data_IF_060316972928
#
_entry.id   IF_060316972928
#
_cell.length_a   1.000
_cell.length_b   1.000
_cell.length_c   1.000
_cell.angle_alpha   90.00
_cell.angle_beta   90.00
_cell.angle_gamma   90.00
#
_symmetry.space_group_name_H-M   'P 1'
#
loop_
_entity.id
_entity.type
_entity.pdbx_description
1 polymer ?
#
# COMPACT_ATOMS: atom_id res chain seq x y z
N UNK A 1 -21.00 52.76 -6.63
CA UNK A 1 -18.92 52.26 -6.18
C UNK A 1 -18.99 50.95 -7.15
N UNK A 2 -18.03 51.53 -8.34
CA UNK A 2 -17.82 50.79 -9.43
C UNK A 2 -16.31 50.61 -9.71
N UNK A 3 -16.03 48.94 -9.21
CA UNK A 3 -14.47 48.30 -9.94
C UNK A 3 -14.64 47.23 -11.12
N UNK A 4 -14.75 47.33 -12.32
CA UNK A 4 -13.35 47.44 -12.91
C UNK A 4 -12.79 45.61 -12.22
N UNK A 5 -12.38 45.05 -13.27
CA UNK A 5 -11.84 44.43 -14.11
C UNK A 5 -10.46 43.92 -13.47
N UNK A 6 -10.53 42.14 -14.37
CA UNK A 6 -9.70 42.62 -15.39
C UNK A 6 -9.15 41.02 -15.92
N UNK A 7 -9.05 40.60 -16.79
CA UNK A 7 -9.25 39.24 -17.71
C UNK A 7 -7.14 39.56 -18.11
N UNK A 8 -6.69 38.34 -17.56
CA UNK A 8 -5.39 38.57 -18.08
C UNK A 8 -4.90 36.97 -18.97
N UNK A 9 -5.18 36.96 -20.11
CA UNK A 9 -4.84 35.63 -21.06
C UNK A 9 -3.22 36.45 -21.17
N UNK A 10 -2.26 35.04 -20.90
CA UNK A 10 -0.71 34.95 -22.07
C UNK A 10 -0.66 33.55 -22.45
N UNK A 11 -1.06 33.75 -23.91
CA UNK A 11 -0.38 32.71 -24.49
C UNK A 11 1.25 33.36 -25.27
N UNK A 12 2.38 33.04 -25.13
CA UNK A 12 3.59 32.67 -26.06
C UNK A 12 4.95 32.15 -25.91
N UNK A 13 5.18 31.05 -26.29
CA UNK A 13 5.45 30.69 -27.51
C UNK A 13 7.46 30.44 -27.46
N UNK A 14 7.54 29.69 -27.59
CA UNK A 14 9.01 29.35 -28.53
C UNK A 14 10.23 29.09 -27.61
N UNK A 15 10.65 27.89 -27.91
CA UNK A 15 12.22 27.56 -28.46
C UNK A 15 13.70 28.00 -27.28
N UNK A 16 14.39 27.19 -27.08
CA UNK A 16 15.85 26.96 -27.61
C UNK A 16 16.42 26.23 -26.66
N UNK A 17 16.88 24.24 -27.67
CA UNK A 17 17.73 24.03 -27.13
C UNK A 17 19.14 24.11 -26.16
N UNK A 18 19.65 22.94 -25.92
CA UNK A 18 20.66 22.75 -25.17
C UNK A 18 20.55 22.35 -24.04
N UNK A 19 20.92 20.86 -24.15
CA UNK A 19 22.87 20.69 -22.87
C UNK A 19 22.23 20.12 -22.23
N UNK A 20 23.03 19.27 -21.28
CA UNK A 20 24.20 18.65 -21.77
C UNK A 20 24.55 16.97 -20.97
N UNK A 21 24.87 16.07 -21.59
CA UNK A 21 24.84 14.68 -20.96
C UNK A 21 26.41 14.80 -20.44
N UNK A 22 26.85 14.87 -18.91
CA UNK A 22 27.98 14.49 -18.65
C UNK A 22 28.53 13.39 -18.16
N UNK A 23 29.47 13.09 -19.03
CA UNK A 23 29.97 11.57 -18.89
C UNK A 23 31.19 12.00 -17.77
N UNK A 24 31.05 11.46 -16.67
CA UNK A 24 32.09 11.50 -15.78
C UNK A 24 32.98 10.18 -15.59
N UNK A 25 34.47 10.29 -16.12
CA UNK A 25 34.82 9.17 -15.99
C UNK A 25 35.63 9.04 -15.04
N UNK A 26 35.91 7.45 -14.04
CA UNK A 26 36.56 7.06 -12.69
C UNK A 26 37.38 5.82 -13.39
N UNK A 27 38.28 6.37 -13.22
CA UNK A 27 39.67 4.83 -13.29
C UNK A 27 39.37 4.51 -11.82
N UNK A 28 40.05 2.97 -12.20
CA UNK A 28 39.86 1.68 -11.33
C UNK A 28 41.44 2.44 -10.50
N UNK A 29 41.57 2.45 -9.24
CA UNK A 29 42.56 2.27 -8.57
C UNK A 29 42.81 1.01 -7.59
N UNK A 30 43.81 0.15 -8.21
CA UNK A 30 44.25 -1.22 -8.01
C UNK A 30 44.68 -1.48 -6.03
N UNK A 31 44.40 -2.19 -5.41
CA UNK A 31 45.31 -2.67 -4.38
C UNK A 31 44.66 -3.19 -2.78
N UNK A 32 44.54 -4.55 -2.45
CA UNK A 32 44.65 -5.92 -2.84
C UNK A 32 45.06 -6.42 -1.22
N UNK A 33 43.91 -7.65 -0.94
CA UNK A 33 44.84 -8.92 -0.27
C UNK A 33 44.69 -8.87 1.51
N UNK A 34 44.04 -9.40 2.43
CA UNK A 34 44.07 -10.89 2.55
C UNK A 34 42.51 -11.79 2.97
N UNK A 35 42.47 -12.46 2.52
CA UNK A 35 42.07 -13.93 3.27
C UNK A 35 41.52 -14.47 5.16
N UNK A 36 39.76 -15.01 4.45
CA UNK A 36 40.12 -16.09 4.94
C UNK A 36 38.55 -16.42 5.10
N UNK A 37 38.20 -17.06 3.89
CA UNK A 37 37.85 -19.23 4.57
C UNK A 37 36.13 -19.22 4.14
N UNK A 38 35.61 -19.25 2.98
CA UNK A 38 34.39 -20.53 2.99
C UNK A 38 34.00 -21.04 1.72
N UNK A 39 33.29 -21.93 1.34
CA UNK A 39 33.87 -22.77 0.11
C UNK A 39 32.99 -22.21 -1.12
N UNK A 40 34.21 -22.61 -1.82
CA UNK A 40 33.88 -22.01 -3.49
C UNK A 40 33.59 -22.69 -4.90
N UNK A 41 32.28 -22.63 -5.45
CA UNK A 41 31.93 -23.13 -6.49
C UNK A 41 32.43 -22.44 -7.43
N UNK A 42 33.40 -22.52 -8.25
CA UNK A 42 33.55 -21.68 -9.14
C UNK A 42 32.78 -22.42 -10.86
N UNK A 43 31.57 -21.80 -10.95
CA UNK A 43 31.02 -21.70 -12.43
C UNK A 43 32.25 -20.80 -13.47
N UNK A 44 32.69 -21.79 -14.66
CA UNK A 44 33.31 -21.45 -15.42
C UNK A 44 32.60 -20.25 -16.41
N UNK A 45 32.72 -19.21 -16.32
CA UNK A 45 31.93 -18.45 -17.77
C UNK A 45 32.86 -18.31 -19.04
N UNK A 46 33.18 -18.44 -20.10
CA UNK A 46 33.65 -18.05 -21.02
C UNK A 46 32.84 -16.94 -21.89
N UNK A 47 33.99 -15.90 -21.81
CA UNK A 47 33.57 -14.96 -22.58
C UNK A 47 33.94 -14.95 -24.22
N UNK A 48 33.17 -15.01 -25.23
CA UNK A 48 33.40 -14.76 -26.48
C UNK A 48 33.13 -13.16 -26.43
N UNK A 49 33.49 -12.01 -26.93
CA UNK A 49 33.61 -10.70 -27.09
C UNK A 49 33.22 -10.92 -28.71
N UNK A 50 32.17 -10.78 -29.35
CA UNK A 50 32.36 -9.88 -30.38
C UNK A 50 30.64 -9.04 -30.52
N UNK A 51 31.18 -7.37 -30.62
CA UNK A 51 30.55 -6.37 -31.13
C UNK A 51 28.81 -6.07 -30.92
N UNK A 52 29.11 -5.13 -30.98
CA UNK A 52 28.14 -3.90 -31.10
C UNK A 52 26.11 -4.15 -31.22
N UNK A 53 25.34 -3.36 -30.42
CA UNK A 53 24.10 -2.78 -30.20
C UNK A 53 23.14 -3.01 -29.15
N UNK A 54 22.77 -1.92 -28.53
CA UNK A 54 21.31 -1.59 -28.03
C UNK A 54 20.55 -1.61 -26.77
N UNK A 55 20.23 -0.76 -26.77
CA UNK A 55 19.26 -0.80 -24.96
C UNK A 55 18.57 -1.59 -25.35
N UNK A 56 18.29 -2.79 -24.18
CA UNK A 56 17.19 -3.92 -24.25
C UNK A 56 16.33 -3.57 -23.75
N UNK A 57 15.07 -3.59 -23.90
CA UNK A 57 14.05 -3.87 -22.51
C UNK A 57 14.13 -5.27 -22.83
N UNK A 58 14.29 -5.42 -21.24
CA UNK A 58 14.28 -7.14 -20.74
C UNK A 58 12.81 -7.24 -20.31
N UNK A 59 12.41 -8.12 -21.58
CA UNK A 59 11.23 -8.98 -21.37
C UNK A 59 11.70 -10.20 -20.99
N UNK A 60 11.39 -10.82 -19.83
CA UNK A 60 11.65 -12.10 -19.19
C UNK A 60 10.39 -13.21 -19.53
N UNK A 61 10.08 -13.51 -20.43
CA UNK A 61 8.88 -14.52 -20.93
C UNK A 61 8.84 -15.96 -19.96
N UNK A 62 8.25 -16.04 -19.23
CA UNK A 62 7.95 -17.21 -18.18
C UNK A 62 7.12 -18.15 -19.46
N UNK A 63 7.47 -19.73 -19.47
CA UNK A 63 6.63 -20.73 -20.41
C UNK A 63 5.82 -21.77 -18.98
N UNK A 64 4.59 -21.18 -19.34
CA UNK A 64 3.21 -22.30 -18.90
C UNK A 64 3.37 -23.77 -18.23
N UNK A 65 3.61 -24.04 -17.14
CA UNK A 65 3.16 -25.08 -16.61
C UNK A 65 2.32 -25.42 -15.00
N UNK A 66 1.61 -26.10 -15.40
CA UNK A 66 0.08 -25.64 -14.56
C UNK A 66 0.12 -25.79 -13.14
N UNK A 67 -0.09 -24.58 -12.62
CA UNK A 67 -0.46 -24.47 -11.25
C UNK A 67 -1.83 -24.13 -11.29
N UNK A 68 -2.99 -24.64 -10.16
CA UNK A 68 -4.04 -24.09 -10.31
C UNK A 68 -3.95 -22.51 -9.75
N UNK A 69 -4.37 -21.77 -10.62
CA UNK A 69 -3.64 -20.22 -10.76
C UNK A 69 -4.04 -19.60 -9.72
N UNK A 70 -3.24 -19.05 -8.70
CA UNK A 70 -3.48 -18.13 -7.65
C UNK A 70 -3.53 -16.97 -8.44
N UNK A 71 -5.43 -16.15 -8.32
CA UNK A 71 -5.10 -14.99 -9.47
C UNK A 71 -4.55 -13.96 -8.76
N UNK A 72 -3.58 -14.04 -7.80
CA UNK A 72 -2.50 -12.86 -7.96
C UNK A 72 -1.43 -12.69 -8.16
N UNK A 73 -1.13 -14.36 -8.82
CA UNK A 73 0.32 -14.47 -9.16
C UNK A 73 0.43 -13.42 -10.00
N UNK A 74 2.05 -12.83 -9.84
CA UNK A 74 2.97 -11.51 -10.96
C UNK A 74 3.15 -12.32 -11.61
N UNK A 75 2.69 -11.88 -12.89
CA UNK A 75 3.79 -12.18 -14.50
C UNK A 75 4.47 -11.47 -14.57
N UNK A 76 4.55 -9.95 -14.24
CA UNK A 76 5.53 -9.20 -14.74
C UNK A 76 5.54 -7.82 -13.46
N UNK A 77 6.73 -7.46 -13.33
CA UNK A 77 6.52 -6.13 -12.89
C UNK A 77 7.82 -4.71 -13.18
N UNK A 78 7.51 -4.34 -14.15
CA UNK A 78 8.02 -2.87 -14.54
C UNK A 78 7.94 -1.18 -14.15
N UNK A 79 9.34 -1.02 -13.68
CA UNK A 79 9.19 0.59 -13.23
C UNK A 79 8.88 1.47 -13.97
N UNK A 80 7.84 2.17 -14.10
CA UNK A 80 8.20 3.44 -15.52
C UNK A 80 8.10 4.71 -14.54
N UNK A 81 8.87 5.77 -15.39
CA UNK A 81 8.70 7.36 -15.25
C UNK A 81 8.17 7.88 -16.07
N UNK A 82 6.52 8.28 -15.46
CA UNK A 82 5.72 9.23 -15.85
C UNK A 82 5.42 10.40 -15.81
N UNK A 83 5.86 11.89 -16.40
CA UNK A 83 5.53 13.09 -15.74
C UNK A 83 6.18 13.63 -14.59
N UNK A 84 6.53 12.63 -14.20
CA UNK A 84 7.36 13.37 -12.83
C UNK A 84 7.87 12.04 -11.28
N UNK A 85 6.32 11.34 -12.04
CA UNK A 85 6.00 10.04 -10.91
C UNK A 85 6.50 8.87 -11.27
N UNK A 86 6.87 8.03 -10.62
CA UNK A 86 8.47 7.15 -10.78
C UNK A 86 7.08 5.96 -10.06
N UNK A 87 6.60 4.77 -10.86
CA UNK A 87 5.24 3.66 -10.86
C UNK A 87 6.32 2.45 -10.68
N UNK A 88 6.09 1.65 -10.09
CA UNK A 88 6.13 0.02 -10.25
C UNK A 88 4.75 -0.39 -10.89
N UNK A 89 4.57 -0.67 -11.71
CA UNK A 89 3.24 -1.37 -12.72
C UNK A 89 3.83 -3.11 -12.85
N UNK A 90 2.14 -3.52 -11.53
CA UNK A 90 2.59 -4.94 -11.80
C UNK A 90 1.52 -5.74 -12.54
N UNK A 91 1.98 -6.87 -13.23
CA UNK A 91 0.85 -7.03 -14.12
C UNK A 91 0.60 -8.91 -13.94
N UNK A 92 -0.56 -9.03 -13.06
CA UNK A 92 -1.09 -10.64 -12.68
C UNK A 92 -1.15 -11.51 -13.87
N UNK A 93 -1.07 -12.96 -13.60
CA UNK A 93 -1.25 -13.92 -14.85
C UNK A 93 -2.99 -13.85 -15.16
N UNK A 94 -3.81 -13.37 -14.54
CA UNK A 94 -5.31 -12.84 -14.83
C UNK A 94 -5.24 -11.84 -15.69
N UNK A 95 -4.21 -10.64 -16.03
CA UNK A 95 -4.34 -9.73 -17.02
C UNK A 95 -4.36 -8.47 -15.94
N UNK A 96 -4.82 -8.38 -14.92
CA UNK A 96 -4.42 -7.12 -14.28
C UNK A 96 -3.75 -6.13 -13.92
N UNK A 97 -3.74 -5.37 -13.54
CA UNK A 97 -3.01 -4.43 -14.25
C UNK A 97 -2.72 -3.45 -12.58
N UNK A 98 -1.79 -3.38 -11.68
CA UNK A 98 -1.59 -2.34 -10.91
C UNK A 98 -0.83 -1.62 -10.56
N UNK A 99 -0.93 -0.74 -10.59
CA UNK A 99 0.05 0.93 -10.72
C UNK A 99 0.42 1.06 -8.60
N UNK A 100 1.63 1.08 -8.52
CA UNK A 100 2.40 1.86 -6.88
C UNK A 100 3.26 2.64 -6.91
N UNK A 101 2.76 3.86 -6.56
CA UNK A 101 4.18 4.78 -6.74
C UNK A 101 5.18 3.95 -5.82
N UNK A 102 6.83 4.54 -6.51
CA UNK A 102 7.97 4.06 -5.78
C UNK A 102 8.18 4.83 -4.20
N UNK A 103 7.79 5.36 -4.06
CA UNK A 103 7.62 6.48 -2.78
C UNK A 103 6.95 5.72 -1.99
N UNK A 104 5.82 5.19 -2.26
CA UNK A 104 4.74 4.59 -1.35
C UNK A 104 5.19 3.47 -1.07
N UNK A 105 5.77 2.57 -2.00
CA UNK A 105 6.53 0.84 -1.86
C UNK A 105 7.76 1.56 -0.80
N UNK A 106 8.77 2.80 -0.81
CA UNK A 106 9.80 2.50 -0.23
C UNK A 106 9.52 2.46 1.19
N UNK A 107 8.55 3.59 1.42
CA UNK A 107 7.72 4.24 2.62
C UNK A 107 7.35 2.92 3.54
N UNK A 108 6.40 2.06 2.90
CA UNK A 108 5.83 1.11 3.15
C UNK A 108 6.86 -0.22 2.93
N UNK A 109 8.28 -0.29 2.95
CA UNK A 109 8.95 -1.37 2.90
C UNK A 109 8.47 -2.31 4.31
N UNK A 110 8.14 -3.91 4.20
CA UNK A 110 7.86 -4.54 4.99
C UNK A 110 9.27 -5.11 6.09
N UNK A 111 10.61 -4.83 5.39
CA UNK A 111 11.92 -5.43 6.03
C UNK A 111 11.68 -5.02 7.83
N UNK A 112 12.88 -5.94 8.71
CA UNK A 112 13.15 -5.26 9.91
C UNK A 112 13.33 -4.31 10.16
N UNK A 113 14.53 -3.53 9.29
CA UNK A 113 14.53 -2.52 9.56
C UNK A 113 13.60 -0.83 9.55
N UNK A 114 12.78 -1.28 8.45
CA UNK A 114 11.61 -0.17 8.25
C UNK A 114 10.19 -0.53 8.82
N UNK A 115 10.14 -1.70 9.26
CA UNK A 115 8.73 -2.30 9.94
C UNK A 115 8.88 -3.22 11.18
N UNK A 116 8.29 -2.79 12.71
CA UNK A 116 8.38 -3.67 13.78
C UNK A 116 7.33 -4.43 13.35
N UNK A 117 7.79 -5.91 13.53
CA UNK A 117 6.59 -7.01 13.30
C UNK A 117 5.75 -7.22 14.43
N UNK A 118 6.00 -6.99 15.88
CA UNK A 118 5.59 -7.30 16.94
C UNK A 118 4.15 -5.94 17.03
N UNK A 119 4.51 -4.80 16.50
CA UNK A 119 3.52 -3.82 16.87
C UNK A 119 3.22 -3.96 15.78
N UNK A 120 3.12 -3.90 14.38
CA UNK A 120 2.19 -3.74 12.98
C UNK A 120 3.16 -2.18 13.06
N UNK A 121 4.05 -1.62 12.95
CA UNK A 121 4.14 -0.13 12.97
C UNK A 121 5.31 0.30 12.02
N UNK A 122 5.23 1.48 11.35
CA UNK A 122 6.50 1.74 10.67
C UNK A 122 7.79 2.13 11.78
N UNK A 123 8.74 1.55 11.14
CA UNK A 123 10.04 2.30 11.84
C UNK A 123 10.33 3.72 11.22
N UNK A 124 10.65 3.44 9.92
CA UNK A 124 11.04 4.68 9.03
C UNK A 124 11.33 5.88 9.58
N UNK A 125 12.57 6.43 9.97
CA UNK A 125 12.45 7.91 10.10
C UNK A 125 11.92 8.49 9.06
N UNK A 126 10.92 9.85 9.12
CA UNK A 126 10.72 10.25 7.97
C UNK A 126 12.06 11.55 7.92
N UNK A 127 12.27 12.06 8.65
CA UNK A 127 13.59 13.04 9.42
C UNK A 127 14.40 13.09 8.30
N UNK A 128 14.89 11.60 8.14
CA UNK A 128 15.65 10.84 7.10
C UNK A 128 15.57 10.46 6.10
N UNK A 129 14.23 10.32 5.21
CA UNK A 129 14.05 9.71 4.45
C UNK A 129 13.61 10.73 3.25
N UNK A 130 14.76 10.57 2.54
CA UNK A 130 14.37 11.90 1.22
C UNK A 130 13.54 11.52 0.19
N UNK A 131 12.37 11.71 0.14
CA UNK A 131 11.03 11.32 -1.05
C UNK A 131 12.15 11.34 -2.47
N UNK A 132 12.66 12.16 -2.52
CA UNK A 132 13.51 12.84 -4.06
C UNK A 132 13.96 11.93 -4.05
N UNK A 133 14.85 10.80 -3.49
CA UNK A 133 15.52 10.14 -3.65
C UNK A 133 15.48 8.86 -3.81
N UNK A 134 14.58 8.65 -3.58
CA UNK A 134 13.63 7.28 -3.88
C UNK A 134 13.61 6.65 -5.38
N UNK A 135 14.54 5.69 -5.70
CA UNK A 135 14.92 5.65 -7.44
C UNK A 135 15.22 3.86 -7.09
N UNK A 136 14.41 2.92 -8.20
CA UNK A 136 15.05 1.95 -8.13
C UNK A 136 16.39 1.74 -8.94
N UNK A 137 16.89 0.42 -8.24
CA UNK A 137 18.15 -0.09 -9.45
C UNK A 137 17.89 -0.97 -9.75
N UNK A 138 17.20 -2.05 -8.84
CA UNK A 138 16.78 -3.48 -10.27
C UNK A 138 15.34 -3.79 -8.98
N UNK A 139 14.85 -4.10 -9.86
CA UNK A 139 13.34 -4.93 -9.31
C UNK A 139 13.28 -6.32 -10.81
N UNK A 140 12.67 -7.44 -9.59
CA UNK A 140 12.83 -8.53 -10.20
C UNK A 140 11.49 -9.04 -9.92
N UNK A 141 10.54 -10.26 -10.57
CA UNK A 141 9.65 -11.31 -9.74
C UNK A 141 10.11 -11.95 -9.36
N UNK A 142 10.07 -13.28 -8.56
CA UNK A 142 10.37 -14.64 -8.47
C UNK A 142 9.61 -15.57 -9.10
N UNK A 143 10.43 -16.58 -9.16
CA UNK A 143 9.73 -17.45 -10.38
C UNK A 143 8.38 -18.28 -10.55
N UNK A 144 8.00 -18.25 -9.03
CA UNK A 144 6.38 -18.47 -8.38
C UNK A 144 6.13 -17.42 -8.73
N UNK A 145 6.28 -16.16 -9.19
CA UNK A 145 5.15 -14.95 -9.36
C UNK A 145 4.74 -14.70 -7.52
N UNK A 146 5.18 -14.82 -6.85
CA UNK A 146 4.42 -14.84 -5.40
C UNK A 146 4.77 -13.67 -4.30
N UNK A 147 6.27 -12.98 -5.57
CA UNK A 147 6.81 -11.78 -4.72
C UNK A 147 7.11 -10.88 -5.79
N UNK A 148 7.28 -9.59 -5.65
CA UNK A 148 8.43 -8.49 -6.08
C UNK A 148 9.51 -8.19 -5.21
N UNK A 149 10.70 -8.45 -5.62
CA UNK A 149 11.92 -7.62 -4.90
C UNK A 149 12.57 -6.61 -5.64
N UNK A 150 12.63 -5.34 -4.71
CA UNK A 150 13.17 -3.93 -5.18
C UNK A 150 14.75 -4.07 -4.74
N UNK A 151 15.59 -3.66 -5.45
CA UNK A 151 16.69 -3.22 -4.98
C UNK A 151 16.41 -1.62 -5.23
N UNK A 152 16.84 -0.64 -4.05
CA UNK A 152 16.74 0.71 -4.10
C UNK A 152 18.34 1.46 -4.61
N UNK A 153 17.84 2.50 -5.12
CA UNK A 153 19.86 2.80 -5.20
C UNK A 153 20.26 3.50 -4.08
N UNK A 154 19.92 3.70 -2.87
CA UNK A 154 20.73 3.80 -1.44
C UNK A 154 20.92 2.44 -1.54
N UNK A 155 20.81 1.36 -1.59
CA UNK A 155 20.94 -0.11 -1.20
C UNK A 155 20.55 -1.31 -0.90
N UNK A 156 18.99 -0.26 -0.35
CA UNK A 156 18.29 -1.18 0.61
C UNK A 156 17.46 -2.13 -0.25
N UNK A 157 17.14 -2.72 0.57
CA UNK A 157 16.13 -3.90 -0.30
C UNK A 157 14.73 -4.69 0.30
N UNK A 158 13.58 -4.13 -0.46
CA UNK A 158 12.36 -4.84 -0.10
C UNK A 158 11.88 -5.68 -0.82
N UNK A 159 10.44 -6.54 -0.06
CA UNK A 159 9.49 -7.75 -0.61
C UNK A 159 8.13 -6.71 -0.67
N UNK A 160 8.07 -7.68 -1.44
CA UNK A 160 6.58 -7.61 -0.86
C UNK A 160 5.66 -8.93 -1.98
N UNK A 161 5.23 -9.32 -1.16
CA UNK A 161 3.89 -10.82 -1.72
C UNK A 161 2.89 -9.87 -2.75
N UNK A 162 2.66 -11.02 -3.62
CA UNK A 162 1.49 -10.77 -4.64
C UNK A 162 0.16 -10.04 -3.99
N UNK A 163 0.43 -10.92 -2.65
CA UNK A 163 -1.54 -10.81 -2.08
C UNK A 163 -1.16 -9.29 -1.23
N UNK A 164 -0.39 -8.79 -0.86
CA UNK A 164 0.08 -7.73 -0.14
C UNK A 164 -0.32 -6.48 -0.67
N UNK A 165 0.52 -6.87 -2.14
CA UNK A 165 0.24 -5.92 -3.22
C UNK A 165 -1.26 -5.59 -3.78
N UNK A 166 -1.73 -6.84 -3.98
CA UNK A 166 -3.46 -6.94 -4.28
C UNK A 166 -4.10 -6.13 -3.24
N UNK A 167 -4.53 -6.62 -2.40
CA UNK A 167 -5.18 -6.09 -1.09
C UNK A 167 -5.10 -4.21 -0.91
N UNK A 168 -3.80 -4.15 -1.33
CA UNK A 168 -3.64 -2.09 -1.39
C UNK A 168 -3.27 -1.84 -2.60
N UNK A 169 -3.81 -2.09 -3.99
CA UNK A 169 -3.94 -1.82 -4.81
C UNK A 169 -4.57 -0.10 -4.94
N UNK A 170 -4.34 0.55 -5.84
CA UNK A 170 -4.93 1.86 -6.06
C UNK A 170 -6.33 1.75 -6.97
N UNK A 171 -6.70 0.54 -7.48
CA UNK A 171 -7.90 0.81 -8.17
C UNK A 171 -9.07 1.01 -7.39
N UNK A 172 -9.77 2.39 -8.14
CA UNK A 172 -11.31 2.81 -7.39
C UNK A 172 -12.31 1.25 -7.09
N UNK A 173 -12.52 0.63 -7.07
CA UNK A 173 -12.97 -0.84 -6.79
C UNK A 173 -12.21 -1.21 -5.27
N UNK A 174 -10.85 -1.57 -5.20
CA UNK A 174 -10.67 -1.67 -4.05
C UNK A 174 -10.36 -1.06 -3.11
N UNK A 175 -10.34 0.41 -3.99
CA UNK A 175 -10.81 1.82 -2.66
C UNK A 175 -12.05 1.74 -2.13
N UNK A 176 -12.89 1.62 -2.68
CA UNK A 176 -14.33 1.60 -2.42
C UNK A 176 -14.53 0.47 -1.56
N UNK A 177 -14.00 -0.77 -1.85
CA UNK A 177 -14.46 -2.06 -1.06
C UNK A 177 -13.59 -1.45 0.43
N UNK A 178 -12.60 -1.46 0.80
CA UNK A 178 -11.91 -0.57 1.54
C UNK A 178 -12.67 -0.13 2.40
N UNK A 179 -13.14 1.24 1.71
CA UNK A 179 -13.98 1.99 2.79
C UNK A 179 -15.38 1.13 3.28
N UNK A 180 -15.92 0.57 2.18
CA UNK A 180 -17.32 0.03 2.54
C UNK A 180 -17.37 -0.93 3.64
N UNK A 181 -16.44 -2.12 3.57
CA UNK A 181 -15.88 -2.95 4.41
C UNK A 181 -15.20 -3.24 5.66
N UNK A 182 -13.83 -2.52 5.48
CA UNK A 182 -13.00 -2.83 6.36
C UNK A 182 -12.73 -1.33 7.07
N UNK A 183 -13.41 -0.35 6.81
CA UNK A 183 -12.90 1.49 7.50
C UNK A 183 -14.53 1.45 8.21
N UNK A 184 -15.28 1.74 7.77
CA UNK A 184 -16.55 2.43 8.44
C UNK A 184 -17.97 1.92 7.28
N UNK A 185 -18.47 1.16 7.53
CA UNK A 185 -20.03 1.09 6.53
C UNK A 185 -20.94 2.50 6.66
N UNK A 186 -21.20 2.85 5.52
CA UNK A 186 -21.71 4.07 5.02
C UNK A 186 -22.49 4.24 5.77
N UNK A 187 -22.24 5.86 6.45
CA UNK A 187 -23.67 5.96 7.49
C UNK A 187 -24.98 6.05 5.89
N UNK A 188 -26.22 6.09 6.57
CA UNK A 188 -27.60 5.80 6.16
C UNK A 188 -28.32 7.01 6.80
N UNK A 189 -28.73 8.47 6.22
CA UNK A 189 -28.92 9.60 6.54
C UNK A 189 -30.68 9.04 6.59
N UNK A 190 -30.96 9.74 7.27
CA UNK A 190 -32.58 9.54 7.89
C UNK A 190 -33.20 10.54 8.13
N UNK A 191 -34.78 10.92 8.14
CA UNK A 191 -35.83 11.79 8.49
C UNK A 191 -36.99 10.98 9.46
N UNK A 192 -37.45 12.01 9.80
CA UNK A 192 -38.17 11.96 10.88
C UNK A 192 -39.28 10.65 10.45
N UNK A 193 -39.89 10.81 9.05
CA UNK A 193 -40.68 9.30 8.91
C UNK A 193 -39.83 8.38 8.72
N UNK A 194 -38.83 8.15 8.63
CA UNK A 194 -37.97 6.93 8.47
C UNK A 194 -37.72 6.34 9.57
N UNK A 195 -37.78 6.74 10.43
CA UNK A 195 -37.45 6.41 12.23
C UNK A 195 -38.01 5.19 12.59
N UNK A 196 -38.76 4.66 12.37
CA UNK A 196 -39.23 3.38 12.53
C UNK A 196 -38.51 2.31 11.70
N UNK A 197 -38.13 2.60 10.32
CA UNK A 197 -37.79 1.36 9.50
C UNK A 197 -35.93 1.16 10.07
N UNK A 198 -35.43 2.38 10.49
CA UNK A 198 -33.72 2.35 10.77
C UNK A 198 -33.36 1.74 12.57
N UNK A 199 -34.72 2.25 13.24
CA UNK A 199 -34.76 1.71 14.71
C UNK A 199 -34.21 0.13 14.60
N UNK A 200 -32.86 0.14 14.96
CA UNK A 200 -32.78 -1.50 15.28
C UNK A 200 -32.87 -1.75 16.74
N UNK A 201 -33.35 -3.00 17.48
CA UNK A 201 -33.85 -3.26 18.68
C UNK A 201 -32.62 -4.42 18.76
N UNK A 202 -31.94 -4.63 19.47
CA UNK A 202 -30.91 -5.64 20.32
C UNK A 202 -31.31 -5.93 22.01
N UNK A 203 -31.28 -7.68 22.05
CA UNK A 203 -31.67 -8.08 23.09
C UNK A 203 -30.08 -7.54 24.52
N UNK A 204 -30.19 -6.89 25.58
CA UNK A 204 -28.79 -6.80 26.16
C UNK A 204 -28.23 -8.26 26.73
N UNK A 205 -28.91 -9.10 26.95
CA UNK A 205 -27.88 -10.02 26.98
C UNK A 205 -27.66 -10.69 26.05
N UNK A 206 -28.01 -10.05 24.67
CA UNK A 206 -27.18 -11.25 23.81
C UNK A 206 -25.86 -10.78 23.59
N UNK A 207 -26.13 -8.57 23.06
CA UNK A 207 -25.02 -8.14 23.29
C UNK A 207 -23.93 -8.02 24.33
N UNK A 208 -24.12 -8.32 25.54
CA UNK A 208 -23.16 -9.20 26.45
C UNK A 208 -22.33 -10.07 26.04
N UNK A 209 -23.13 -11.13 25.65
CA UNK A 209 -22.63 -12.47 25.70
C UNK A 209 -22.21 -13.21 24.21
N UNK A 210 -22.66 -12.38 23.38
CA UNK A 210 -22.50 -12.91 22.06
C UNK A 210 -21.54 -11.81 20.66
N UNK A 211 -20.77 -12.05 20.25
CA UNK A 211 -20.10 -11.27 19.66
C UNK A 211 -20.27 -10.95 18.15
N UNK A 212 -21.29 -11.74 17.90
CA UNK A 212 -22.07 -11.67 16.48
C UNK A 212 -23.67 -10.65 16.91
N UNK A 213 -23.77 -10.62 17.83
CA UNK A 213 -25.03 -9.66 18.69
C UNK A 213 -24.36 -8.36 18.85
N UNK A 214 -22.70 -8.40 19.30
CA UNK A 214 -22.13 -7.37 19.43
C UNK A 214 -21.76 -6.51 18.43
N UNK A 215 -21.14 -7.17 17.29
CA UNK A 215 -20.94 -7.16 16.16
C UNK A 215 -22.22 -6.29 15.28
N UNK A 216 -23.47 -6.82 15.21
CA UNK A 216 -24.52 -6.02 14.65
C UNK A 216 -25.17 -5.10 15.13
N UNK A 217 -24.80 -4.66 16.51
CA UNK A 217 -25.15 -3.03 17.28
C UNK A 217 -24.28 -2.54 16.68
N UNK A 218 -23.00 -2.63 17.31
CA UNK A 218 -22.10 -1.81 16.23
C UNK A 218 -22.09 -1.21 15.04
N UNK A 219 -22.12 -2.36 14.23
CA UNK A 219 -22.36 -1.75 13.14
C UNK A 219 -24.16 -1.27 12.47
N UNK A 220 -24.82 -1.20 13.46
CA UNK A 220 -26.50 -0.45 12.98
C UNK A 220 -26.37 0.64 13.37
N UNK A 221 -25.29 1.02 15.04
CA UNK A 221 -24.84 2.10 15.46
C UNK A 221 -23.99 2.72 14.67
N UNK A 222 -23.42 2.69 14.11
CA UNK A 222 -22.03 3.08 12.65
C UNK A 222 -23.25 3.71 11.67
N UNK A 223 -23.96 2.88 11.15
CA UNK A 223 -24.50 3.28 10.05
C UNK A 223 -26.25 3.81 9.66
N UNK A 224 -26.69 3.92 11.20
CA UNK A 224 -27.83 4.54 11.44
C UNK A 224 -27.94 6.08 12.77
N UNK A 225 -26.65 5.91 13.31
CA UNK A 225 -26.47 6.40 14.36
C UNK A 225 -27.16 6.20 15.54
N UNK A 226 -28.34 5.63 15.72
CA UNK A 226 -28.86 5.25 16.66
C UNK A 226 -29.47 3.82 16.60
N UNK A 227 -29.89 3.01 17.88
CA UNK A 227 -30.35 2.16 18.01
C UNK A 227 -31.03 1.71 19.89
N UNK A 228 -32.06 0.91 19.81
CA UNK A 228 -32.36 0.46 20.83
C UNK A 228 -32.10 -0.92 21.95
N UNK A 229 -31.49 -1.23 22.96
CA UNK A 229 -31.20 -1.92 23.67
C UNK A 229 -32.27 -2.44 24.56
N UNK A 230 -32.38 -3.29 24.25
CA UNK A 230 -33.98 -3.86 25.41
C UNK A 230 -33.49 -5.02 26.24
N UNK A 231 -34.60 -4.98 27.42
CA UNK A 231 -34.61 -6.01 28.49
C UNK A 231 -33.19 -5.36 29.19
N UNK A 232 -32.58 -5.00 29.27
CA UNK A 232 -31.59 -4.57 30.35
C UNK A 232 -31.92 -4.72 31.69
N UNK A 233 -31.20 -5.59 32.58
CA UNK A 233 -31.56 -5.76 33.89
C UNK A 233 -32.04 -4.33 34.69
N UNK A 234 -32.72 -3.75 35.60
CA UNK A 234 -33.22 -2.95 36.01
C UNK A 234 -32.03 -2.82 37.30
N UNK A 235 -31.07 -2.52 36.91
CA UNK A 235 -30.11 -2.03 38.15
C UNK A 235 -29.07 -1.69 37.92
N UNK A 236 -28.35 -0.97 38.46
CA UNK A 236 -27.39 0.29 38.53
C UNK A 236 -25.86 -0.55 37.83
N UNK A 237 -25.22 0.17 37.01
CA UNK A 237 -24.47 0.15 35.98
C UNK A 237 -24.33 -1.14 34.69
N UNK A 238 -25.93 -1.29 34.50
CA UNK A 238 -26.12 -1.92 33.10
C UNK A 238 -25.34 -0.92 31.89
N UNK A 239 -25.61 0.23 31.80
CA UNK A 239 -24.98 1.02 30.87
C UNK A 239 -23.64 1.30 30.89
N UNK A 240 -22.80 0.89 32.13
CA UNK A 240 -21.36 0.87 32.10
C UNK A 240 -20.65 -0.62 31.69
N UNK A 241 -21.81 -1.58 31.82
CA UNK A 241 -21.01 -2.89 31.55
C UNK A 241 -21.43 -3.01 29.72
N UNK A 242 -22.38 -2.31 29.22
CA UNK A 242 -22.32 -1.97 27.52
C UNK A 242 -21.17 -1.36 27.67
N UNK A 243 -20.54 -0.23 27.87
CA UNK A 243 -19.53 0.75 27.65
C UNK A 243 -18.05 -0.36 27.78
N UNK A 244 -18.02 -0.81 28.81
CA UNK A 244 -16.65 -1.70 28.86
C UNK A 244 -16.91 -3.15 27.90
N UNK A 245 -17.94 -3.33 27.58
CA UNK A 245 -18.42 -4.90 26.62
C UNK A 245 -17.80 -4.06 25.18
N UNK A 246 -17.81 -2.70 25.02
CA UNK A 246 -16.87 -2.58 23.72
C UNK A 246 -15.62 -1.54 23.85
N UNK A 247 -15.60 -0.92 24.90
CA UNK A 247 -14.12 -0.22 25.29
C UNK A 247 -14.29 0.50 26.61
N UNK A 248 -13.96 1.38 26.61
CA UNK A 248 -14.23 2.15 28.17
C UNK A 248 -14.90 3.65 27.88
N UNK A 249 -15.27 3.88 29.28
CA UNK A 249 -16.22 4.92 29.41
C UNK A 249 -15.34 6.21 29.12
N UNK A 250 -15.22 7.68 28.28
CA UNK A 250 -14.65 8.88 28.42
C UNK A 250 -15.26 9.49 30.16
N UNK A 251 -14.45 9.51 30.90
CA UNK A 251 -14.92 10.30 32.41
C UNK A 251 -14.86 11.50 31.69
N UNK A 252 -15.86 12.49 32.05
CA UNK A 252 -16.10 13.71 31.81
C UNK A 252 -16.16 14.51 33.68
N UNK A 253 -15.94 15.85 33.62
CA UNK A 253 -16.49 16.47 34.79
C UNK A 253 -18.18 15.61 35.60
N UNK A 254 -18.86 15.05 34.47
CA UNK A 254 -19.92 14.46 35.52
C UNK A 254 -20.51 13.62 35.82
N UNK A 255 -18.81 12.98 35.94
CA UNK A 255 -18.55 11.43 36.26
C UNK A 255 -18.16 10.57 34.46
#
# INVERSE_FOLDING_TARGET
MTLRGVIATSRLLRHLRGSSAYVIKLEPSSSLITRASGQCQQQYFRTIYQGKKSQKAVSVSVSELGVESSTTAIRSAICLRQKGDELLVVELVNGQKHEFPLVWLRDNCQCSGCFHPGSHSRILNWELFDVDKVQVKECSVDDDGGRVQILWSDGHASEFTSEWLVERNFSEENSKEYLEELYRPPPQLWRKQEFGDIMKNFEFKDVINSDDALRGWIEALIRYGTVMIKNAPLTEQECRRLAERVGFIRKTHYG
#
